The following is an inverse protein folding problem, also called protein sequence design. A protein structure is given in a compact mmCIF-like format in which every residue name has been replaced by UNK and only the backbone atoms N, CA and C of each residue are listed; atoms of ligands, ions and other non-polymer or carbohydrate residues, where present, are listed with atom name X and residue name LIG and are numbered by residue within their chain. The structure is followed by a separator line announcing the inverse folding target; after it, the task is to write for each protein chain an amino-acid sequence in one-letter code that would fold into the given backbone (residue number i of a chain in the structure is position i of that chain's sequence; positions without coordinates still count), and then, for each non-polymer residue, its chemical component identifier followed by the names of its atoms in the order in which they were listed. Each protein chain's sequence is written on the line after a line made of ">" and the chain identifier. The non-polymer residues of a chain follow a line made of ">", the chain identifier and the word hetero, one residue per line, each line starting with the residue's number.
data_IF_682714128991
#
_entry.id   IF_682714128991
#
_cell.length_a   1.000
_cell.length_b   1.000
_cell.length_c   1.000
_cell.angle_alpha   90.00
_cell.angle_beta   90.00
_cell.angle_gamma   90.00
#
_symmetry.space_group_name_H-M   'P 1'
#
loop_
_entity.id
_entity.type
_entity.pdbx_description
1 polymer ?
#
# COMPACT_ATOMS: atom_id res chain seq x y z
N UNK A 1 -6.70 0.13 -10.41
CA UNK A 1 -6.24 -0.69 -11.39
C UNK A 1 -5.05 -0.15 -12.44
N UNK A 2 -4.70 1.32 -11.87
CA UNK A 2 -3.78 1.93 -12.43
C UNK A 2 -2.08 1.31 -11.90
N UNK A 3 -2.00 1.06 -10.99
CA UNK A 3 -0.26 0.54 -10.39
C UNK A 3 -0.67 -1.09 -11.08
N UNK A 4 -1.28 -1.92 -10.48
CA UNK A 4 -2.09 -3.16 -11.13
C UNK A 4 -1.46 -3.37 -12.80
N UNK A 5 -1.79 -2.24 -13.44
CA UNK A 5 -1.41 -2.54 -14.92
C UNK A 5 -0.10 -2.10 -15.07
N UNK A 6 0.11 -1.46 -14.39
CA UNK A 6 1.89 -1.24 -14.47
C UNK A 6 2.76 -2.23 -15.08
N UNK A 7 2.87 -3.07 -13.80
CA UNK A 7 3.49 -4.48 -13.90
C UNK A 7 3.19 -5.51 -13.07
N UNK A 8 3.70 -7.09 -13.53
CA UNK A 8 2.85 -8.02 -13.38
C UNK A 8 3.37 -8.01 -11.24
N UNK A 9 4.75 -7.60 -10.82
CA UNK A 9 4.79 -7.65 -9.60
C UNK A 9 3.62 -6.41 -8.60
N UNK A 10 3.14 -5.73 -9.15
CA UNK A 10 1.49 -4.93 -8.00
C UNK A 10 1.08 -5.74 -8.71
N UNK A 11 0.75 -6.23 -9.96
CA UNK A 11 -0.53 -6.95 -9.80
C UNK A 11 -0.77 -8.43 -8.70
N UNK A 12 0.36 -9.09 -8.71
CA UNK A 12 0.93 -9.96 -7.39
C UNK A 12 0.52 -9.58 -5.91
N UNK A 13 1.25 -7.93 -5.84
CA UNK A 13 0.99 -7.75 -4.94
C UNK A 13 -0.37 -7.01 -4.56
N UNK A 14 -1.16 -6.55 -5.31
CA UNK A 14 -2.56 -6.60 -4.76
C UNK A 14 -3.78 -7.17 -5.50
N UNK A 15 -3.51 -8.73 -5.26
CA UNK A 15 -4.16 -9.65 -5.61
C UNK A 15 -4.40 -10.28 -4.21
N UNK A 16 -4.13 -10.10 -3.25
CA UNK A 16 -4.42 -9.92 -1.65
C UNK A 16 -4.24 -8.48 -0.82
N UNK A 17 -5.35 -7.79 -1.38
CA UNK A 17 -5.01 -6.45 0.05
C UNK A 17 -4.94 -6.35 1.11
N UNK A 18 -5.36 -8.04 1.88
CA UNK A 18 -5.51 -7.73 2.95
C UNK A 18 -4.06 -7.55 4.05
N UNK A 19 -3.41 -8.19 3.00
CA UNK A 19 -1.94 -8.38 3.12
C UNK A 19 -0.99 -7.21 2.80
N UNK A 20 -1.83 -6.26 2.06
CA UNK A 20 -1.10 -4.67 1.28
C UNK A 20 -0.80 -4.04 3.06
N UNK A 21 -0.11 -2.98 3.07
CA UNK A 21 0.26 -2.36 4.40
C UNK A 21 0.48 -0.45 3.51
N UNK A 22 -0.10 0.40 4.04
CA UNK A 22 -0.04 1.69 3.82
C UNK A 22 0.70 2.05 5.23
N UNK A 23 1.52 3.02 4.39
CA UNK A 23 1.63 4.32 5.23
C UNK A 23 1.74 5.84 4.10
N UNK A 24 0.82 6.82 5.57
CA UNK A 24 0.55 8.12 5.23
C UNK A 24 1.86 8.86 6.34
N UNK A 25 2.60 9.33 5.25
CA UNK A 25 3.43 10.46 5.38
C UNK A 25 4.83 9.52 6.32
N UNK A 26 5.16 8.89 6.11
CA UNK A 26 6.08 7.73 6.49
C UNK A 26 5.71 6.67 7.77
N UNK A 27 4.42 7.13 8.08
CA UNK A 27 3.86 6.00 9.26
C UNK A 27 2.73 5.13 8.34
N UNK A 28 2.62 3.91 9.08
CA UNK A 28 1.66 2.93 9.13
C UNK A 28 0.85 3.25 9.78
N UNK A 29 -0.51 3.23 8.87
CA UNK A 29 -1.56 3.62 8.75
C UNK A 29 -2.49 2.44 8.46
N UNK A 30 -3.86 2.27 9.23
CA UNK A 30 -5.04 1.92 8.34
C UNK A 30 -5.42 2.25 6.92
N UNK A 31 -6.29 1.06 6.29
CA UNK A 31 -6.44 1.72 5.13
C UNK A 31 -7.94 3.12 5.04
N UNK A 32 -8.58 2.86 6.21
CA UNK A 32 -9.61 3.73 6.15
C UNK A 32 -9.30 5.34 7.13
N UNK A 33 -7.58 5.24 7.50
CA UNK A 33 -7.51 6.47 7.72
C UNK A 33 -7.87 7.65 6.52
N UNK A 34 -7.91 8.66 7.74
CA UNK A 34 -8.24 10.42 6.75
C UNK A 34 -7.31 10.52 6.12
N UNK A 35 -7.22 11.26 5.02
CA UNK A 35 -6.26 11.46 4.24
C UNK A 35 -6.06 13.19 3.94
N UNK A 36 -6.70 13.36 5.09
CA UNK A 36 -6.90 15.26 5.46
C UNK A 36 -5.27 15.68 5.51
N UNK A 37 -4.66 16.53 4.64
CA UNK A 37 -3.49 16.99 5.02
C UNK A 37 -2.22 15.90 4.47
N UNK A 38 -2.48 15.03 4.33
CA UNK A 38 -1.27 13.76 4.18
C UNK A 38 -0.68 14.40 2.45
N UNK A 39 0.65 14.28 3.03
CA UNK A 39 1.57 14.68 1.40
C UNK A 39 1.77 13.53 0.76
N UNK A 40 2.10 12.36 1.61
CA UNK A 40 2.53 11.03 1.09
C UNK A 40 1.34 10.40 1.18
N UNK A 41 1.72 9.25 0.15
CA UNK A 41 0.87 7.38 0.76
C UNK A 41 1.88 6.86 -0.15
N UNK A 42 2.28 5.38 0.65
CA UNK A 42 3.12 4.53 0.00
C UNK A 42 2.33 3.02 0.51
N UNK A 43 2.23 2.68 -0.42
CA UNK A 43 1.73 0.86 -0.42
C UNK A 43 2.97 -0.07 -0.75
N UNK A 44 2.78 -0.91 0.49
CA UNK A 44 3.81 -1.79 1.07
C UNK A 44 3.27 -3.39 0.90
N UNK A 45 3.89 -4.56 -0.05
CA UNK A 45 3.67 -5.54 0.11
C UNK A 45 4.00 -6.45 1.21
N UNK A 46 3.38 -7.58 1.94
CA UNK A 46 3.62 -8.47 2.99
C UNK A 46 5.10 -8.09 3.29
N UNK A 47 5.59 -7.24 4.63
CA UNK A 47 6.68 -7.37 5.01
C UNK A 47 7.14 -8.94 5.50
N UNK A 48 8.03 -9.68 5.64
CA UNK A 48 8.38 -10.50 5.78
C UNK A 48 9.49 -10.45 6.88
N UNK A 49 10.18 -9.29 7.41
CA UNK A 49 10.78 -9.32 8.26
C UNK A 49 11.36 -10.36 9.45
N UNK A 50 12.37 -10.39 9.31
CA UNK A 50 13.63 -11.64 10.31
C UNK A 50 15.05 -11.50 9.70
#
# INVERSE_FOLDING_TARGET
>A
AELVAREERYATAFADTSAVRVALDQELSDFDAALDGVREVAFFPPMTGG
#
